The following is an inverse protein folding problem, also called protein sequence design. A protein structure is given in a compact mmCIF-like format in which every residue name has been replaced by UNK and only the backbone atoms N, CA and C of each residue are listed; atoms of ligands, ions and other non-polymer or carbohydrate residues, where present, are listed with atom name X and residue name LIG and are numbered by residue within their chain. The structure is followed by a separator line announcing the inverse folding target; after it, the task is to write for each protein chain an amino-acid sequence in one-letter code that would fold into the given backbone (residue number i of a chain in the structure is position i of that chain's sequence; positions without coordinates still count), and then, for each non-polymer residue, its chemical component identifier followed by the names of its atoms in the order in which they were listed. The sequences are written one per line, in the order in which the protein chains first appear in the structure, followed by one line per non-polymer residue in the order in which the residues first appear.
data_IF_598431326761
#
_entry.id   IF_598431326761
#
_cell.length_a   1.000
_cell.length_b   1.000
_cell.length_c   1.000
_cell.angle_alpha   90.00
_cell.angle_beta   90.00
_cell.angle_gamma   90.00
#
_symmetry.space_group_name_H-M   'P 1'
#
loop_
_entity.id
_entity.type
_entity.pdbx_description
1 polymer ?
#
# COMPACT_ATOMS: atom_id res chain seq x y z
N UNK A 1 12.57 -8.63 3.52
CA UNK A 1 12.88 -8.10 2.26
C UNK A 1 11.56 -7.10 1.56
N UNK A 2 10.99 -6.32 2.71
CA UNK A 2 10.06 -5.50 1.96
C UNK A 2 10.30 -4.23 0.88
N UNK A 3 12.10 -3.57 1.00
CA UNK A 3 12.27 -2.71 0.59
C UNK A 3 13.10 -3.68 -1.06
N UNK A 4 13.39 -4.55 -1.66
CA UNK A 4 13.76 -5.74 -2.49
C UNK A 4 13.03 -5.94 -3.51
N UNK A 5 11.64 -6.34 -2.98
CA UNK A 5 10.58 -6.50 -4.16
C UNK A 5 10.33 -5.59 -4.90
N UNK A 6 10.44 -5.08 -5.11
CA UNK A 6 9.95 -3.83 -6.19
C UNK A 6 11.49 -3.55 -7.60
N UNK A 7 12.26 -3.21 -6.79
CA UNK A 7 13.71 -3.74 -7.62
C UNK A 7 13.34 -4.75 -8.25
N UNK A 8 13.54 -5.85 -7.91
CA UNK A 8 13.60 -7.32 -8.35
C UNK A 8 12.48 -7.56 -9.28
N UNK A 9 11.05 -6.93 -8.82
CA UNK A 9 9.92 -7.05 -10.06
C UNK A 9 10.49 -6.18 -11.10
N UNK A 10 10.66 -4.92 -10.99
CA UNK A 10 11.19 -3.93 -12.32
C UNK A 10 12.19 -4.30 -13.12
N UNK A 11 13.34 -5.77 -12.42
CA UNK A 11 14.11 -6.04 -12.89
C UNK A 11 14.24 -7.22 -14.44
N UNK A 12 13.12 -7.93 -13.51
CA UNK A 12 12.76 -9.59 -14.13
C UNK A 12 11.66 -9.14 -15.15
N UNK A 13 10.65 -7.43 -14.89
CA UNK A 13 9.86 -7.19 -15.84
C UNK A 13 11.11 -6.16 -16.99
N UNK A 14 11.90 -6.18 -17.56
CA UNK A 14 12.91 -5.25 -17.97
C UNK A 14 13.51 -7.10 -18.82
N UNK A 15 14.05 -7.71 -18.00
CA UNK A 15 14.57 -8.71 -18.62
C UNK A 15 13.52 -10.11 -19.16
N UNK A 16 12.31 -10.08 -19.00
CA UNK A 16 11.59 -10.99 -19.55
C UNK A 16 10.96 -9.99 -21.09
N UNK A 17 10.94 -8.82 -21.05
CA UNK A 17 10.76 -8.01 -22.46
C UNK A 17 12.01 -8.05 -23.56
N UNK A 18 12.89 -8.06 -23.02
CA UNK A 18 14.41 -8.17 -23.74
C UNK A 18 14.46 -9.53 -24.00
N UNK A 19 13.98 -11.17 -23.33
CA UNK A 19 14.12 -12.46 -24.09
C UNK A 19 12.99 -12.62 -25.53
N UNK A 20 11.63 -11.51 -24.64
CA UNK A 20 10.41 -11.84 -26.05
C UNK A 20 11.17 -10.80 -27.48
N UNK A 21 11.91 -9.99 -26.92
CA UNK A 21 12.32 -9.18 -28.53
C UNK A 21 13.84 -10.17 -28.94
N UNK A 22 14.14 -10.94 -28.41
CA UNK A 22 15.07 -11.91 -29.08
C UNK A 22 14.37 -13.39 -29.52
N UNK A 23 12.82 -13.55 -29.23
CA UNK A 23 11.83 -14.51 -30.07
C UNK A 23 11.98 -15.48 -29.16
N UNK A 24 11.93 -15.77 -27.52
CA UNK A 24 11.88 -16.11 -26.45
C UNK A 24 10.53 -16.27 -26.85
N UNK A 25 9.59 -17.35 -26.30
CA UNK A 25 8.52 -17.58 -26.07
C UNK A 25 7.83 -18.05 -24.79
N UNK A 26 7.16 -18.23 -24.55
CA UNK A 26 5.92 -18.48 -23.35
C UNK A 26 4.41 -18.74 -23.58
N UNK A 27 4.45 -19.26 -22.38
CA UNK A 27 2.31 -19.67 -22.31
C UNK A 27 1.91 -18.83 -22.86
N UNK A 28 0.71 -18.81 -23.58
CA UNK A 28 -0.08 -17.97 -24.05
C UNK A 28 -1.32 -17.57 -22.70
N UNK A 29 -1.41 -18.76 -22.28
CA UNK A 29 -2.63 -18.13 -21.24
C UNK A 29 -1.90 -18.40 -19.68
N UNK A 30 -1.06 -17.42 -19.31
CA UNK A 30 -0.28 -17.24 -17.63
C UNK A 30 -1.32 -16.65 -17.07
N UNK A 31 -2.60 -15.96 -17.34
CA UNK A 31 -3.42 -15.46 -16.22
C UNK A 31 -4.59 -16.32 -16.35
N UNK A 32 -5.17 -16.84 -17.70
CA UNK A 32 -6.15 -17.24 -17.35
C UNK A 32 -6.68 -18.98 -17.89
N UNK A 33 -5.46 -19.32 -17.86
CA UNK A 33 -5.39 -20.99 -18.34
C UNK A 33 -5.58 -21.51 -17.12
N UNK A 34 -6.11 -23.05 -17.51
CA UNK A 34 -6.35 -24.32 -16.28
C UNK A 34 -5.44 -24.17 -15.24
N UNK A 35 -3.75 -24.08 -15.88
CA UNK A 35 -2.62 -23.77 -15.04
C UNK A 35 -2.20 -22.47 -14.84
N UNK A 36 -3.05 -21.09 -15.30
CA UNK A 36 -2.59 -20.42 -14.93
C UNK A 36 -3.01 -19.26 -13.34
N UNK A 37 -2.58 -18.48 -13.46
CA UNK A 37 -2.80 -17.11 -12.37
C UNK A 37 -3.68 -17.46 -11.50
N UNK A 38 -5.01 -17.71 -12.02
CA UNK A 38 -6.26 -17.88 -11.55
C UNK A 38 -6.36 -18.70 -10.82
N UNK A 39 -6.15 -20.09 -11.61
CA UNK A 39 -6.40 -21.69 -11.14
C UNK A 39 -5.27 -21.66 -10.04
N UNK A 40 -3.61 -20.97 -10.17
CA UNK A 40 -3.03 -21.48 -9.23
C UNK A 40 -3.14 -20.70 -7.64
N UNK A 41 -3.78 -19.41 -8.02
CA UNK A 41 -4.26 -18.91 -6.64
C UNK A 41 -5.40 -19.17 -6.07
N UNK A 42 -6.40 -20.47 -6.79
CA UNK A 42 -7.85 -20.33 -6.27
C UNK A 42 -7.87 -20.76 -4.94
N UNK A 43 -6.72 -21.35 -4.33
CA UNK A 43 -6.81 -22.27 -3.25
C UNK A 43 -6.62 -21.31 -2.48
N UNK A 44 -6.20 -20.28 -2.41
CA UNK A 44 -6.14 -18.55 -1.34
C UNK A 44 -7.66 -18.84 -0.58
N UNK A 45 -7.87 -18.35 1.11
CA UNK A 45 -8.99 -18.45 1.49
C UNK A 45 -8.93 -16.85 2.06
N UNK A 46 -9.84 -16.09 1.48
CA UNK A 46 -10.31 -14.81 1.93
C UNK A 46 -11.68 -14.97 2.76
N UNK A 47 -11.95 -14.22 3.52
CA UNK A 47 -13.06 -14.17 4.68
C UNK A 47 -13.77 -15.93 4.51
N UNK A 48 -13.30 -16.58 4.47
CA UNK A 48 -13.62 -17.75 4.27
C UNK A 48 -14.13 -18.63 2.90
N UNK A 49 -13.66 -17.75 2.44
CA UNK A 49 -14.26 -18.12 0.58
C UNK A 49 -12.80 -18.34 -0.20
N UNK A 50 -12.79 -19.24 -0.82
CA UNK A 50 -11.87 -19.58 -2.35
C UNK A 50 -11.32 -17.55 -2.87
N UNK A 51 -10.31 -17.69 -3.07
CA UNK A 51 -9.89 -16.30 -3.87
C UNK A 51 -10.37 -16.28 -5.20
N UNK A 52 -11.08 -15.66 -5.61
CA UNK A 52 -12.13 -15.38 -7.21
C UNK A 52 -11.21 -14.17 -7.82
N UNK A 53 -11.25 -14.39 -8.41
CA UNK A 53 -10.57 -12.73 -9.86
C UNK A 53 -11.63 -12.91 -10.85
N UNK A 54 -11.68 -11.80 -11.17
CA UNK A 54 -12.68 -11.10 -12.30
C UNK A 54 -11.95 -11.21 -12.78
N UNK A 55 -11.86 -11.35 -14.13
CA UNK A 55 -11.50 -11.22 -15.77
C UNK A 55 -11.76 -10.20 -16.16
N UNK A 56 -13.00 -9.76 -16.22
CA UNK A 56 -13.40 -8.36 -16.92
C UNK A 56 -13.26 -7.39 -16.31
N UNK A 57 -12.87 -7.30 -15.15
CA UNK A 57 -12.14 -6.30 -13.95
C UNK A 57 -11.13 -5.50 -14.13
N UNK A 58 -10.11 -6.90 -14.61
CA UNK A 58 -8.68 -6.25 -15.49
C UNK A 58 -8.90 -5.43 -17.03
N UNK A 59 -10.21 -5.77 -17.25
CA UNK A 59 -10.27 -5.54 -18.91
C UNK A 59 -11.32 -4.31 -18.96
N UNK A 60 -12.61 -4.05 -18.31
CA UNK A 60 -13.50 -3.23 -19.04
C UNK A 60 -13.19 -1.67 -18.64
N UNK A 61 -12.13 -1.16 -18.35
CA UNK A 61 -11.96 -0.16 -18.23
C UNK A 61 -9.86 0.50 -18.58
N UNK A 62 -10.00 -0.25 -19.97
CA UNK A 62 -8.91 0.13 -20.46
C UNK A 62 -8.73 1.43 -21.17
N UNK A 63 -7.68 2.20 -20.90
CA UNK A 63 -7.84 3.82 -22.06
C UNK A 63 -8.09 3.03 -23.21
N UNK A 64 -8.86 3.16 -23.79
CA UNK A 64 -9.04 3.29 -25.63
C UNK A 64 -8.42 4.52 -26.56
N UNK A 65 -8.72 5.65 -25.71
CA UNK A 65 -8.09 6.97 -26.01
C UNK A 65 -7.66 7.73 -25.25
N UNK A 66 -6.78 8.92 -25.96
CA UNK A 66 -6.20 10.16 -25.22
C UNK A 66 -7.16 10.65 -24.31
N UNK A 67 -8.27 11.02 -24.56
CA UNK A 67 -9.22 11.41 -23.36
C UNK A 67 -9.67 10.18 -22.24
N UNK A 68 -9.51 9.10 -22.31
CA UNK A 68 -10.14 7.97 -21.48
C UNK A 68 -9.24 8.66 -19.85
N UNK A 69 -9.61 8.05 -18.60
CA UNK A 69 -8.93 8.10 -17.59
C UNK A 69 -8.00 7.06 -17.26
N UNK A 70 -6.86 7.70 -17.16
CA UNK A 70 -6.07 6.75 -17.16
C UNK A 70 -5.42 6.87 -16.05
N UNK A 71 -4.97 5.59 -15.22
CA UNK A 71 -5.05 5.36 -13.45
C UNK A 71 -3.83 6.29 -12.82
N UNK A 72 -3.10 6.60 -14.02
CA UNK A 72 -1.94 6.78 -13.20
C UNK A 72 -2.29 8.34 -12.80
N UNK A 73 -3.59 8.99 -12.97
CA UNK A 73 -3.80 10.28 -12.45
C UNK A 73 -4.70 9.74 -11.11
N UNK A 74 -4.63 9.11 -10.91
CA UNK A 74 -5.55 8.49 -9.27
C UNK A 74 -4.04 8.45 -8.47
N UNK A 75 -2.67 8.55 -9.09
CA UNK A 75 -1.84 8.54 -7.71
C UNK A 75 -1.47 9.61 -6.83
N UNK A 76 -1.46 8.95 -5.62
CA UNK A 76 -1.13 10.18 -4.20
C UNK A 76 0.22 9.62 -4.47
N UNK A 77 0.57 10.96 -3.99
CA UNK A 77 2.45 11.70 -3.32
C UNK A 77 2.40 11.33 -1.92
N UNK A 78 3.36 10.88 -1.71
CA UNK A 78 3.73 10.89 0.00
C UNK A 78 4.05 12.06 0.55
N UNK A 79 3.44 12.60 1.42
CA UNK A 79 3.98 13.90 2.11
C UNK A 79 5.02 13.57 3.09
N UNK A 80 4.92 12.14 3.82
CA UNK A 80 5.57 11.86 4.73
C UNK A 80 5.99 10.65 4.44
N UNK A 81 7.54 10.00 5.11
CA UNK A 81 7.99 8.88 4.44
C UNK A 81 7.19 7.44 5.43
N UNK A 82 6.09 7.54 5.52
CA UNK A 82 5.64 6.54 6.63
C UNK A 82 4.03 5.46 5.75
N UNK A 83 3.68 4.92 6.08
CA UNK A 83 2.75 3.57 5.34
C UNK A 83 1.45 4.83 5.48
N UNK A 84 0.78 4.43 4.14
CA UNK A 84 -0.32 5.45 3.60
C UNK A 84 -1.05 5.64 4.31
N UNK A 85 -2.09 4.79 5.24
CA UNK A 85 -2.80 4.45 5.70
C UNK A 85 -2.93 5.69 7.27
N UNK A 86 -1.60 6.29 7.89
CA UNK A 86 -0.91 7.01 8.62
C UNK A 86 -0.69 8.47 8.00
N UNK A 87 -1.36 9.10 6.89
CA UNK A 87 -0.89 10.28 6.38
C UNK A 87 -2.54 11.15 6.88
N UNK A 88 -3.38 10.45 6.81
CA UNK A 88 -4.46 10.78 7.22
C UNK A 88 -4.60 11.78 8.65
N UNK A 89 -4.69 10.24 9.36
CA UNK A 89 -4.26 11.21 10.81
C UNK A 89 -3.14 11.76 11.51
N UNK A 90 -2.43 11.99 10.46
CA UNK A 90 -1.30 12.26 11.29
C UNK A 90 -1.53 14.05 10.81
N UNK A 91 -1.67 14.15 9.33
CA UNK A 91 -1.95 15.41 8.69
C UNK A 91 -3.21 16.21 9.18
N UNK A 92 -4.39 15.70 9.89
CA UNK A 92 -5.24 16.05 11.06
C UNK A 92 -4.85 16.56 11.86
N UNK A 93 -3.91 15.68 13.03
CA UNK A 93 -3.51 15.85 13.96
C UNK A 93 -2.60 17.10 14.19
N UNK A 94 -1.82 17.43 13.15
CA UNK A 94 -0.74 18.76 13.03
C UNK A 94 -1.57 20.15 12.83
N UNK A 95 -2.60 19.42 11.94
CA UNK A 95 -3.41 20.48 11.25
C UNK A 95 -4.29 21.39 13.07
N UNK A 96 -4.78 20.10 13.11
CA UNK A 96 -5.62 20.67 14.78
C UNK A 96 -4.31 21.02 15.84
N UNK A 97 -3.40 21.03 16.15
CA UNK A 97 -2.52 21.28 16.77
C UNK A 97 -1.74 22.58 16.58
N UNK A 98 -1.58 23.02 15.06
CA UNK A 98 -1.11 24.20 14.62
C UNK A 98 -2.52 25.33 14.83
N UNK A 99 -3.57 25.06 14.55
CA UNK A 99 -4.72 25.91 14.40
C UNK A 99 -4.85 26.13 15.82
N UNK A 100 -5.02 24.90 17.23
CA UNK A 100 -5.27 25.63 18.20
C UNK A 100 -3.75 26.25 19.33
N UNK A 101 -2.55 25.88 18.50
CA UNK A 101 -2.00 26.56 19.31
C UNK A 101 -1.39 25.19 20.58
N UNK A 102 -1.86 23.90 20.48
CA UNK A 102 -1.39 23.11 21.41
C UNK A 102 0.40 22.88 21.43
N UNK A 103 0.88 22.57 22.68
CA UNK A 103 1.96 22.61 23.08
C UNK A 103 2.21 21.25 23.54
N UNK A 104 3.12 20.36 22.90
CA UNK A 104 3.09 18.60 22.97
C UNK A 104 3.06 17.98 24.35
N UNK A 105 3.56 18.90 25.39
CA UNK A 105 3.89 18.54 26.64
C UNK A 105 2.66 18.87 27.43
N UNK A 106 1.15 19.48 27.14
CA UNK A 106 -0.14 19.88 27.22
C UNK A 106 -0.91 18.43 27.15
N UNK A 107 -0.72 17.62 26.03
CA UNK A 107 -1.25 16.86 25.45
C UNK A 107 -1.29 15.12 26.66
N UNK A 108 -2.19 14.70 27.21
CA UNK A 108 -2.46 13.90 27.75
C UNK A 108 -2.64 12.33 27.32
N UNK A 109 -3.45 12.82 26.18
CA UNK A 109 -3.44 11.38 25.12
C UNK A 109 -3.84 11.71 23.73
N UNK A 110 -3.45 10.79 22.53
CA UNK A 110 -4.19 11.28 21.20
C UNK A 110 -5.05 9.70 20.90
N UNK A 111 -6.26 10.35 20.38
CA UNK A 111 -7.24 9.03 20.40
C UNK A 111 -7.11 9.07 18.65
N UNK A 112 -6.71 8.33 17.76
CA UNK A 112 -7.33 8.27 16.65
C UNK A 112 -8.33 7.16 16.22
N UNK A 113 -9.20 7.57 15.19
CA UNK A 113 -10.56 6.79 15.05
C UNK A 113 -10.44 6.64 13.30
N UNK A 114 -10.01 5.45 12.85
CA UNK A 114 -9.94 4.91 11.69
C UNK A 114 -10.30 3.72 11.10
N UNK A 115 -10.56 3.23 9.94
CA UNK A 115 -10.94 2.21 9.23
C UNK A 115 -10.33 1.18 9.55
N UNK A 116 -11.05 -0.11 9.86
CA UNK A 116 -10.86 -1.68 10.85
C UNK A 116 -9.47 -1.81 9.90
N UNK A 117 -9.40 -1.83 8.78
CA UNK A 117 -7.67 -2.24 7.65
C UNK A 117 -6.94 -1.36 8.44
N UNK A 118 -6.93 -0.12 8.66
CA UNK A 118 -6.09 0.36 9.38
C UNK A 118 -5.88 0.42 10.39
N UNK A 119 -6.79 0.12 11.74
CA UNK A 119 -6.43 -0.37 12.98
C UNK A 119 -5.76 -1.82 12.87
N UNK A 120 -5.63 -2.71 12.33
CA UNK A 120 -5.28 -3.66 11.75
C UNK A 120 -4.16 -3.71 11.67
N UNK A 121 -3.81 -3.32 10.77
CA UNK A 121 -2.00 -3.00 10.09
C UNK A 121 -1.21 -1.80 10.98
N UNK A 122 -1.71 -1.06 11.93
CA UNK A 122 -1.11 0.35 12.06
C UNK A 122 -0.73 0.51 13.72
N UNK A 123 -2.25 -0.81 14.17
CA UNK A 123 -2.21 -0.68 15.96
C UNK A 123 -2.13 -1.79 16.35
N UNK A 124 -1.79 -3.05 16.00
CA UNK A 124 -1.19 -3.93 16.70
C UNK A 124 -0.36 -3.47 17.37
N UNK A 125 0.20 -4.48 18.73
CA UNK A 125 0.55 -4.64 19.78
C UNK A 125 1.90 -4.04 20.13
N UNK A 126 2.55 -4.46 18.62
CA UNK A 126 4.13 -4.61 18.35
C UNK A 126 4.26 -2.64 17.76
N UNK A 127 3.29 -2.21 17.56
CA UNK A 127 3.21 -1.10 16.54
C UNK A 127 3.53 0.52 17.82
N UNK A 128 3.51 -0.13 19.32
CA UNK A 128 2.95 0.31 20.12
C UNK A 128 4.77 0.78 20.58
N UNK A 129 6.04 -0.01 20.11
CA UNK A 129 7.29 -0.20 20.56
C UNK A 129 8.01 -0.39 19.71
N UNK A 130 8.02 0.40 18.72
CA UNK A 130 9.17 -0.04 17.23
C UNK A 130 10.40 -0.15 17.84
N UNK A 131 11.07 -0.92 17.44
CA UNK A 131 12.65 -0.96 17.52
C UNK A 131 13.56 -0.59 16.59
N UNK A 132 12.93 -0.21 14.89
CA UNK A 132 13.69 -0.15 13.33
C UNK A 132 13.28 1.22 13.10
N UNK A 133 13.57 1.46 11.87
CA UNK A 133 13.52 2.36 10.86
C UNK A 133 12.08 2.32 10.39
N UNK A 134 11.94 0.66 9.86
CA UNK A 134 11.18 -0.10 8.73
C UNK A 134 10.33 -0.40 9.78
N UNK A 135 10.64 -0.50 11.72
CA UNK A 135 8.72 -1.22 12.14
C UNK A 135 8.41 0.50 12.57
N UNK A 136 8.98 1.43 12.91
CA UNK A 136 8.51 2.84 13.01
C UNK A 136 7.48 3.68 11.93
N UNK A 137 8.33 3.54 10.76
CA UNK A 137 7.39 3.87 9.26
C UNK A 137 5.99 3.22 9.32
N UNK A 138 5.77 2.20 9.93
CA UNK A 138 4.40 1.31 10.42
C UNK A 138 3.99 0.85 11.16
N UNK A 139 4.45 2.20 12.27
CA UNK A 139 3.43 2.33 13.36
C UNK A 139 3.00 3.32 13.37
N UNK A 140 1.57 3.77 13.98
CA UNK A 140 0.63 4.73 13.75
C UNK A 140 0.95 5.40 14.98
N UNK A 141 0.81 5.06 16.45
CA UNK A 141 1.02 5.48 17.40
C UNK A 141 2.43 5.95 17.54
N UNK A 142 3.92 5.81 17.14
CA UNK A 142 4.85 6.50 16.83
C UNK A 142 4.70 7.50 15.97
N UNK A 143 4.73 7.19 14.91
CA UNK A 143 4.03 8.10 14.07
C UNK A 143 3.10 9.34 14.52
N UNK A 144 2.38 9.55 15.07
CA UNK A 144 1.48 10.67 15.82
C UNK A 144 2.15 11.26 17.16
N UNK A 145 3.28 10.22 17.71
CA UNK A 145 4.08 11.34 18.97
C UNK A 145 5.20 11.96 18.37
N UNK A 146 5.71 11.09 17.68
CA UNK A 146 6.99 11.72 16.67
C UNK A 146 6.12 13.25 16.23
N UNK A 147 5.34 13.64 15.24
CA UNK A 147 4.57 13.90 14.24
C UNK A 147 4.04 15.44 15.74
N UNK A 148 3.80 15.34 16.69
CA UNK A 148 3.08 16.25 17.69
C UNK A 148 4.51 16.68 18.25
N UNK A 149 5.96 16.18 18.65
CA UNK A 149 6.74 16.33 19.37
C UNK A 149 7.33 17.79 18.54
N UNK A 150 8.13 17.10 17.18
CA UNK A 150 8.71 17.24 15.84
C UNK A 150 8.04 18.33 15.30
N UNK A 151 7.04 18.02 14.92
CA UNK A 151 6.23 18.74 14.00
C UNK A 151 6.43 18.14 12.41
#
# INVERSE_FOLDING_TARGET
MKNTVDPWAGRIGAESALLAREGFSGPEHMIDGKEGLFAVFGHVQYKGQPAAFDGEALVKDLPTSTKSHYRILDCGMKSFPIEALSHAPLTAMMKTVKENKIKAADVKEIKVEVIARAADILGDPHKYRPDSKETADHSLPYCMAVGLVDG
#
